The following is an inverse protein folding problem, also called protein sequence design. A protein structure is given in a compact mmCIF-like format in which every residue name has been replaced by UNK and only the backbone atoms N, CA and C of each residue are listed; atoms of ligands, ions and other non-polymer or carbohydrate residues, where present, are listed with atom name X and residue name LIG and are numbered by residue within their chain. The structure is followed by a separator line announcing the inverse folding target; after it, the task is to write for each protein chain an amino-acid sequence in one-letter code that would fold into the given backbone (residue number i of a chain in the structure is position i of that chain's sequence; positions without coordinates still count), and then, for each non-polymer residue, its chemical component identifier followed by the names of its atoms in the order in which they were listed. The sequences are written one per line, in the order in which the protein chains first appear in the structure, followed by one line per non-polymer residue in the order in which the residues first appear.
data_IF_105764260602
#
_entry.id   IF_105764260602
#
_cell.length_a   1.000
_cell.length_b   1.000
_cell.length_c   1.000
_cell.angle_alpha   90.00
_cell.angle_beta   90.00
_cell.angle_gamma   90.00
#
_symmetry.space_group_name_H-M   'P 1'
#
loop_
_entity.id
_entity.type
_entity.pdbx_description
1 polymer ?
#
# COMPACT_ATOMS: atom_id res chain seq x y z
N UNK A 1 -2.94 17.94 11.97
CA UNK A 1 -3.58 17.24 11.02
C UNK A 1 -2.60 17.15 9.25
N UNK A 2 -1.62 17.97 9.17
CA UNK A 2 -0.72 18.34 7.82
C UNK A 2 0.38 17.73 8.07
N UNK A 3 1.11 17.32 8.73
CA UNK A 3 2.48 16.88 8.99
C UNK A 3 2.87 15.44 8.91
N UNK A 4 1.81 14.46 9.27
CA UNK A 4 1.27 13.02 9.14
C UNK A 4 1.46 12.78 7.71
N UNK A 5 0.40 13.71 7.02
CA UNK A 5 -0.32 13.39 5.63
C UNK A 5 0.98 13.52 4.86
N UNK A 6 2.04 14.67 4.92
CA UNK A 6 2.75 14.90 4.50
C UNK A 6 4.27 13.82 4.47
N UNK A 7 4.16 13.52 5.38
CA UNK A 7 5.54 12.54 5.71
C UNK A 7 4.63 11.46 5.45
N UNK A 8 3.67 10.57 4.85
CA UNK A 8 3.32 9.35 4.30
C UNK A 8 3.09 9.67 2.70
N UNK A 9 3.17 10.54 2.58
CA UNK A 9 3.64 11.06 0.52
C UNK A 9 4.74 11.13 0.56
N UNK A 10 5.64 11.76 1.73
CA UNK A 10 6.62 11.42 1.14
C UNK A 10 8.00 10.34 1.25
N UNK A 11 6.84 9.52 2.32
CA UNK A 11 8.01 8.59 2.08
C UNK A 11 7.54 7.33 1.12
N UNK A 12 6.28 7.42 0.33
CA UNK A 12 6.20 6.49 -1.26
C UNK A 12 7.32 7.11 -1.84
N UNK A 13 7.55 8.21 -1.95
CA UNK A 13 8.50 8.94 -3.18
C UNK A 13 9.64 8.87 -2.77
N UNK A 14 10.13 8.98 -1.51
CA UNK A 14 11.57 8.39 -0.96
C UNK A 14 11.99 7.21 -1.34
N UNK A 15 10.80 6.10 -1.11
CA UNK A 15 10.92 4.83 -1.44
C UNK A 15 11.07 4.80 -2.91
N UNK A 16 11.04 5.24 -3.94
CA UNK A 16 11.30 5.22 -5.17
C UNK A 16 12.52 6.13 -5.56
N UNK A 17 12.51 7.02 -4.64
CA UNK A 17 13.83 7.81 -5.16
C UNK A 17 14.83 6.99 -4.94
N UNK A 18 15.20 6.31 -3.91
CA UNK A 18 15.69 5.51 -3.39
C UNK A 18 16.12 3.76 -3.95
N UNK A 19 14.96 3.90 -4.95
CA UNK A 19 15.20 2.32 -5.60
C UNK A 19 15.85 2.83 -7.43
N UNK A 20 15.74 4.78 -7.56
CA UNK A 20 15.79 4.85 -8.87
C UNK A 20 17.22 5.53 -9.10
N UNK A 21 18.05 4.81 -9.21
CA UNK A 21 19.87 5.76 -9.32
C UNK A 21 19.44 7.08 -10.48
N UNK A 22 18.77 6.33 -11.64
CA UNK A 22 18.86 7.78 -12.51
C UNK A 22 18.02 8.84 -11.97
N UNK A 23 17.28 9.15 -10.79
CA UNK A 23 16.37 10.57 -10.22
C UNK A 23 17.44 10.91 -9.24
N UNK A 24 19.05 10.35 -9.06
CA UNK A 24 20.02 11.22 -8.33
C UNK A 24 20.21 12.86 -8.41
N UNK A 25 20.20 13.37 -8.06
CA UNK A 25 20.54 14.70 -7.43
C UNK A 25 19.56 15.57 -8.53
N UNK A 26 18.03 14.79 -8.66
CA UNK A 26 16.94 15.89 -8.59
C UNK A 26 16.95 16.45 -7.46
N UNK A 27 16.24 18.18 -7.41
CA UNK A 27 15.98 18.36 -6.03
C UNK A 27 13.85 18.08 -6.14
N UNK A 28 13.81 18.02 -5.04
CA UNK A 28 12.02 17.59 -4.80
C UNK A 28 11.88 19.09 -3.77
N UNK A 29 11.00 19.66 -5.05
CA UNK A 29 9.89 21.06 -4.00
C UNK A 29 8.64 20.30 -3.80
N UNK A 30 8.67 20.51 -2.13
CA UNK A 30 7.25 20.14 -1.66
C UNK A 30 6.22 21.57 -1.72
N UNK A 31 5.58 21.45 -3.16
CA UNK A 31 4.78 23.07 -2.91
C UNK A 31 3.49 22.29 -3.04
N UNK A 32 2.65 23.60 -3.96
CA UNK A 32 1.18 23.38 -4.57
C UNK A 32 0.95 22.87 -5.86
N UNK A 33 0.13 21.29 -5.65
CA UNK A 33 -0.19 20.47 -6.56
C UNK A 33 0.89 20.56 -7.94
N UNK A 34 1.60 19.45 -8.69
CA UNK A 34 0.98 18.47 -8.13
C UNK A 34 2.06 18.65 -6.82
N UNK A 35 1.66 17.07 -6.49
CA UNK A 35 2.28 16.89 -4.75
C UNK A 35 3.57 17.22 -4.71
N UNK A 36 4.41 16.74 -5.74
CA UNK A 36 5.74 17.26 -5.51
C UNK A 36 5.89 17.44 -7.06
N UNK A 37 6.95 18.46 -7.39
CA UNK A 37 7.78 18.91 -8.24
C UNK A 37 9.67 18.60 -7.70
N UNK A 38 10.15 17.38 -8.89
CA UNK A 38 11.79 17.07 -9.07
C UNK A 38 12.02 18.21 -10.16
N UNK A 39 12.99 18.77 -9.59
CA UNK A 39 13.96 19.73 -10.76
C UNK A 39 15.52 19.32 -10.44
N UNK A 40 15.84 19.04 -11.92
CA UNK A 40 17.15 18.78 -12.21
C UNK A 40 17.40 19.97 -14.00
N UNK A 41 18.67 20.81 -13.88
CA UNK A 41 19.05 21.76 -14.95
C UNK A 41 17.52 22.36 -15.70
N UNK A 42 17.14 23.02 -14.59
CA UNK A 42 15.85 23.30 -15.47
C UNK A 42 14.58 22.56 -15.97
N UNK A 43 14.74 21.16 -16.17
CA UNK A 43 13.53 20.71 -16.19
C UNK A 43 12.51 20.15 -14.96
N UNK A 44 11.29 20.30 -15.60
CA UNK A 44 10.80 19.83 -13.94
C UNK A 44 9.55 19.12 -14.07
N UNK A 45 9.45 17.78 -13.61
CA UNK A 45 8.31 16.55 -13.35
C UNK A 45 7.98 16.81 -11.93
N UNK A 46 6.61 16.93 -12.80
CA UNK A 46 5.86 16.88 -11.61
C UNK A 46 5.07 15.65 -11.33
N UNK A 47 5.33 15.32 -9.85
CA UNK A 47 4.51 13.88 -9.37
C UNK A 47 3.36 14.72 -8.62
N UNK A 48 2.46 13.52 -9.29
CA UNK A 48 1.13 13.31 -8.74
C UNK A 48 1.03 12.36 -7.83
N UNK A 49 1.14 12.43 -6.67
CA UNK A 49 0.74 11.50 -5.07
C UNK A 49 -1.15 11.35 -4.85
N UNK A 50 -1.19 9.47 -5.16
CA UNK A 50 -2.52 9.64 -4.84
C UNK A 50 -2.63 7.62 -4.27
N UNK A 51 -3.72 7.76 -3.24
CA UNK A 51 -3.54 6.40 -2.90
C UNK A 51 -5.02 5.34 -2.95
N UNK A 52 -4.78 4.34 -3.22
CA UNK A 52 -5.91 3.41 -3.22
C UNK A 52 -5.42 2.21 -2.25
N UNK A 53 -6.35 1.25 -2.28
CA UNK A 53 -6.73 0.62 -0.97
C UNK A 53 -7.12 -0.72 -1.67
N UNK A 54 -6.97 -1.76 -0.80
CA UNK A 54 -7.38 -3.11 -1.32
C UNK A 54 -8.62 -3.51 -0.35
N UNK A 55 -8.41 -3.27 0.74
CA UNK A 55 -9.65 -3.35 1.87
C UNK A 55 -10.84 -2.89 1.96
N UNK A 56 -10.33 -1.56 1.78
CA UNK A 56 -11.77 -0.74 1.34
C UNK A 56 -12.27 -0.13 0.02
N UNK A 57 -13.47 -0.21 -0.43
CA UNK A 57 -14.22 -0.18 -1.04
C UNK A 57 -14.53 1.54 -1.36
N UNK A 58 -14.76 2.31 -0.29
CA UNK A 58 -14.60 3.44 -0.02
C UNK A 58 -13.77 4.45 -0.02
N UNK A 59 -14.20 5.59 -0.58
CA UNK A 59 -13.01 6.93 -0.68
C UNK A 59 -12.48 7.33 0.78
N UNK A 60 -12.37 7.03 1.98
CA UNK A 60 -12.34 7.36 2.84
C UNK A 60 -10.93 6.87 3.32
N UNK A 61 -10.32 7.64 4.27
CA UNK A 61 -8.81 8.00 4.47
C UNK A 61 -8.15 6.05 4.78
N UNK A 62 -7.89 5.12 4.06
CA UNK A 62 -7.83 3.74 4.00
C UNK A 62 -8.39 2.99 5.63
N UNK A 63 -8.50 2.20 5.59
CA UNK A 63 -8.60 1.23 6.75
C UNK A 63 -7.42 0.54 6.99
N UNK A 64 -6.30 -0.07 5.90
CA UNK A 64 -5.24 -0.38 6.02
C UNK A 64 -4.33 0.82 6.74
N UNK A 65 -4.08 1.43 6.96
CA UNK A 65 -3.83 3.36 7.65
C UNK A 65 -4.23 2.96 8.89
N UNK A 66 -5.42 2.51 9.38
CA UNK A 66 -6.45 2.31 10.65
C UNK A 66 -5.71 0.84 11.13
N UNK A 67 -5.43 0.21 10.08
CA UNK A 67 -4.76 -1.55 11.37
C UNK A 67 -3.66 -1.45 11.34
N UNK A 68 -2.34 -0.87 10.25
CA UNK A 68 -1.17 0.01 10.64
C UNK A 68 -1.09 0.56 11.87
N UNK A 69 -1.88 1.89 12.00
CA UNK A 69 -1.63 2.59 13.61
C UNK A 69 -2.28 1.92 14.32
N UNK A 70 -3.13 1.16 14.26
CA UNK A 70 -3.42 -0.22 15.80
C UNK A 70 -2.84 -0.69 16.14
N UNK A 71 -1.90 -1.47 14.91
CA UNK A 71 -0.96 -2.34 15.12
C UNK A 71 -0.06 -1.29 16.28
N UNK A 72 0.78 -0.70 15.10
CA UNK A 72 1.83 0.75 16.11
C UNK A 72 1.21 0.83 17.84
N UNK A 73 0.48 0.92 17.68
CA UNK A 73 -0.63 1.63 18.93
C UNK A 73 -0.41 0.25 20.14
N UNK A 74 -0.94 -0.67 19.66
CA UNK A 74 -0.73 -2.05 19.93
C UNK A 74 0.63 -2.32 20.77
N UNK A 75 1.47 -2.02 19.65
CA UNK A 75 2.62 -2.53 20.08
C UNK A 75 3.67 -1.29 21.28
N UNK A 76 3.36 -0.14 20.95
CA UNK A 76 3.53 0.40 21.86
C UNK A 76 2.75 0.65 22.96
N UNK A 77 1.57 0.25 23.36
CA UNK A 77 1.28 -0.14 24.56
C UNK A 77 1.61 -1.02 25.25
N UNK A 78 2.09 -2.57 24.87
CA UNK A 78 2.56 -3.67 25.37
C UNK A 78 4.27 -3.63 25.80
N UNK A 79 4.95 -2.28 24.63
CA UNK A 79 6.40 -2.20 25.16
C UNK A 79 6.64 -1.50 26.49
N UNK A 80 5.74 -0.66 26.39
CA UNK A 80 6.11 0.33 27.03
C UNK A 80 5.59 -0.57 28.71
N UNK A 81 4.52 -1.32 28.93
CA UNK A 81 4.53 -2.26 30.06
C UNK A 81 5.55 -3.01 29.98
N UNK A 82 5.91 -3.60 28.74
CA UNK A 82 7.14 -4.37 29.04
C UNK A 82 8.70 -3.43 29.99
N UNK A 83 9.04 -2.70 29.54
CA UNK A 83 9.91 -1.58 30.07
C UNK A 83 9.48 -1.28 31.45
N UNK A 84 8.31 -1.29 31.94
CA UNK A 84 7.97 -0.93 33.47
C UNK A 84 8.19 -2.31 34.60
N UNK A 85 7.96 -3.57 33.61
CA UNK A 85 8.04 -4.77 34.22
C UNK A 85 6.30 -5.35 34.67
N UNK A 86 5.65 -4.61 33.76
CA UNK A 86 4.36 -4.79 34.16
C UNK A 86 3.78 -5.35 32.78
N UNK A 87 4.44 -5.93 32.00
CA UNK A 87 4.10 -6.72 31.02
C UNK A 87 3.05 -8.14 31.36
N UNK A 88 2.04 -8.28 30.10
CA UNK A 88 0.70 -9.27 30.71
C UNK A 88 0.56 -9.49 29.32
N UNK A 89 1.89 -10.93 29.54
CA UNK A 89 1.69 -11.94 28.20
C UNK A 89 -0.16 -12.38 27.66
N UNK A 90 -0.87 -12.57 28.33
CA UNK A 90 -2.21 -13.30 28.31
C UNK A 90 -2.97 -11.57 27.41
N UNK A 91 -2.93 -10.45 28.34
CA UNK A 91 -3.59 -9.10 27.71
C UNK A 91 -2.94 -8.85 26.41
N UNK A 92 -1.51 -9.33 25.49
CA UNK A 92 -0.66 -8.58 24.45
C UNK A 92 -1.15 -9.92 23.87
N UNK A 93 -1.57 -11.12 24.03
CA UNK A 93 -2.14 -12.57 23.29
C UNK A 93 -3.54 -12.12 23.28
N UNK A 94 -4.28 -11.67 23.79
CA UNK A 94 -5.77 -11.69 23.53
C UNK A 94 -5.92 -9.88 22.19
N UNK A 95 -5.23 -8.95 22.15
CA UNK A 95 -5.03 -8.13 21.69
C UNK A 95 -4.66 -8.57 20.52
N UNK A 96 -3.30 -9.10 20.06
CA UNK A 96 -2.86 -9.87 19.04
C UNK A 96 -3.94 -10.36 17.75
N UNK A 97 -4.76 -11.38 19.45
CA UNK A 97 -5.40 -12.28 18.37
C UNK A 97 -6.83 -11.12 18.05
N UNK A 98 -7.55 -10.16 18.45
CA UNK A 98 -8.55 -9.74 17.81
C UNK A 98 -7.54 -8.61 16.66
N UNK A 99 -6.48 -8.14 16.43
CA UNK A 99 -6.37 -7.97 15.42
C UNK A 99 -5.77 -8.86 14.28
N UNK A 100 -5.29 -9.75 14.61
CA UNK A 100 -5.46 -10.83 13.63
C UNK A 100 -6.74 -11.25 12.93
N UNK A 101 -7.37 -11.61 13.73
CA UNK A 101 -8.70 -12.15 13.46
C UNK A 101 -9.76 -10.98 12.31
N UNK A 102 -9.04 -9.55 12.95
CA UNK A 102 -9.57 -8.47 11.91
C UNK A 102 -9.47 -8.34 10.69
N UNK A 103 -7.81 -8.26 10.62
CA UNK A 103 -7.01 -8.61 9.57
C UNK A 103 -7.69 -9.48 8.55
N UNK A 104 -7.94 -10.83 9.08
CA UNK A 104 -8.25 -12.38 8.32
C UNK A 104 -9.59 -11.79 7.76
N UNK A 105 -11.10 -11.49 8.85
CA UNK A 105 -11.92 -10.74 8.46
C UNK A 105 -12.28 -9.58 6.75
N UNK A 106 -11.41 -8.68 7.12
CA UNK A 106 -10.65 -7.70 5.72
C UNK A 106 -10.48 -8.74 5.02
N UNK A 107 -9.21 -9.76 5.03
CA UNK A 107 -8.64 -10.02 3.63
C UNK A 107 -10.07 -10.96 2.87
N UNK A 108 -10.90 -11.22 3.67
CA UNK A 108 -11.35 -12.60 3.57
C UNK A 108 -12.99 -11.63 2.16
N UNK A 109 -13.29 -10.59 2.92
CA UNK A 109 -14.04 -9.94 1.43
C UNK A 109 -13.57 -8.91 0.57
N UNK A 110 -12.17 -9.42 0.70
CA UNK A 110 -11.61 -8.50 -0.65
C UNK A 110 -12.24 -9.29 -2.15
N UNK A 111 -12.62 -7.60 -2.56
CA UNK A 111 -12.91 -8.31 -4.26
C UNK A 111 -12.35 -7.56 -5.18
N UNK A 112 -11.85 -8.59 -6.24
CA UNK A 112 -11.07 -7.64 -6.68
C UNK A 112 -11.88 -6.88 -7.82
N UNK A 113 -12.51 -7.03 -8.71
CA UNK A 113 -13.29 -5.97 -9.03
C UNK A 113 -13.78 -4.61 -9.22
N UNK A 114 -14.66 -4.53 -7.49
CA UNK A 114 -14.73 -3.48 -6.95
C UNK A 114 -13.21 -2.66 -6.52
N UNK A 115 -12.23 -3.47 -6.30
CA UNK A 115 -11.23 -3.13 -6.41
C UNK A 115 -10.26 -1.71 -7.92
N UNK A 116 -10.54 -2.83 -8.68
CA UNK A 116 -10.39 -2.02 -10.00
C UNK A 116 -10.98 -0.82 -10.40
N UNK A 117 -12.43 -1.18 -10.16
CA UNK A 117 -13.58 -0.01 -10.49
C UNK A 117 -13.46 0.80 -9.73
N UNK A 118 -12.79 0.90 -8.04
CA UNK A 118 -12.48 2.11 -7.03
C UNK A 118 -10.75 3.00 -7.62
N UNK A 119 -9.76 1.98 -8.30
CA UNK A 119 -8.52 2.41 -8.86
C UNK A 119 -9.14 3.06 -10.20
N UNK A 120 -9.84 2.73 -10.87
CA UNK A 120 -10.50 3.43 -12.29
C UNK A 120 -10.78 4.68 -11.92
N UNK A 121 -11.97 4.86 -11.00
CA UNK A 121 -12.26 6.00 -10.42
C UNK A 121 -11.05 6.98 -9.86
N UNK A 122 -10.30 6.98 -9.21
CA UNK A 122 -9.61 7.63 -8.48
C UNK A 122 -8.48 7.93 -9.64
N UNK A 123 -8.04 6.88 -10.34
CA UNK A 123 -6.87 7.46 -11.29
C UNK A 123 -7.68 8.46 -12.24
N UNK A 124 -8.95 8.01 -12.66
CA UNK A 124 -9.39 9.16 -13.45
C UNK A 124 -10.01 10.70 -12.82
N UNK A 125 -9.99 10.55 -11.60
CA UNK A 125 -9.86 12.30 -10.91
C UNK A 125 -8.74 12.73 -11.02
N UNK A 126 -7.27 11.91 -10.77
CA UNK A 126 -6.11 12.73 -11.24
C UNK A 126 -5.56 12.96 -11.97
N UNK A 127 -6.26 12.08 -13.12
CA UNK A 127 -6.18 12.28 -14.92
C UNK A 127 -6.60 13.33 -15.21
N UNK A 128 -7.68 13.88 -14.74
CA UNK A 128 -8.48 15.26 -15.21
C UNK A 128 -7.79 16.16 -14.46
N UNK A 129 -6.97 16.97 -13.78
CA UNK A 129 -6.06 17.85 -13.27
C UNK A 129 -4.48 17.52 -13.89
N UNK A 130 -4.12 16.75 -14.83
CA UNK A 130 -2.76 16.52 -15.71
C UNK A 130 -2.98 17.93 -16.49
N UNK A 131 -3.42 18.67 -17.12
CA UNK A 131 -3.69 19.90 -18.23
C UNK A 131 -3.68 20.96 -17.17
N UNK A 132 -3.83 20.96 -15.55
CA UNK A 132 -3.33 22.02 -15.07
C UNK A 132 -1.55 22.03 -14.66
N UNK A 133 -1.54 20.78 -14.22
CA UNK A 133 0.30 20.30 -14.19
C UNK A 133 0.87 20.54 -15.18
N UNK A 134 0.64 20.41 -16.82
CA UNK A 134 1.50 20.67 -17.50
C UNK A 134 1.83 21.76 -18.08
N UNK A 135 0.86 22.93 -17.40
CA UNK A 135 1.20 24.29 -17.46
C UNK A 135 2.54 24.83 -16.60
N UNK A 136 3.20 24.38 -16.13
CA UNK A 136 4.10 24.11 -14.81
C UNK A 136 5.07 23.19 -14.43
N UNK A 137 4.64 22.13 -15.55
CA UNK A 137 5.95 21.16 -15.74
C UNK A 137 6.22 20.71 -17.33
N UNK A 138 7.18 19.88 -16.92
CA UNK A 138 7.88 19.48 -18.57
C UNK A 138 7.20 18.03 -18.96
N UNK A 139 6.99 17.51 -17.71
CA UNK A 139 6.52 15.84 -17.50
C UNK A 139 5.56 16.03 -16.12
N UNK A 140 4.76 14.79 -16.63
CA UNK A 140 3.58 14.58 -15.35
C UNK A 140 3.91 12.87 -14.89
N UNK A 141 4.07 12.59 -13.85
CA UNK A 141 4.43 11.28 -12.96
C UNK A 141 3.09 10.98 -11.87
N UNK A 142 2.59 9.94 -12.04
CA UNK A 142 1.70 9.29 -11.48
C UNK A 142 2.14 8.19 -10.02
N UNK A 143 2.34 8.33 -9.12
CA UNK A 143 2.48 8.03 -7.95
C UNK A 143 1.72 7.00 -7.24
N UNK A 144 1.49 5.89 -7.53
CA UNK A 144 -0.02 5.51 -7.18
C UNK A 144 0.72 4.58 -5.65
N UNK A 145 0.51 4.84 -4.39
CA UNK A 145 0.54 4.21 -3.32
C UNK A 145 -0.67 3.27 -2.90
N UNK A 146 -0.83 1.76 -2.99
CA UNK A 146 -1.48 1.00 -2.64
C UNK A 146 -1.25 0.66 -1.73
N UNK A 147 -2.05 0.78 -0.21
CA UNK A 147 -2.61 -0.12 0.64
C UNK A 147 -2.70 -1.81 0.17
N UNK A 148 -1.68 -2.69 0.99
CA UNK A 148 -1.85 -4.00 1.14
C UNK A 148 -1.98 -4.57 2.47
N UNK A 149 -2.80 -5.15 3.07
CA UNK A 149 -2.81 -5.96 4.60
C UNK A 149 -1.57 -6.72 4.42
N UNK A 150 -1.50 -8.18 3.85
CA UNK A 150 -0.24 -8.36 3.72
C UNK A 150 0.18 -8.90 2.41
N UNK A 151 1.64 -9.18 2.28
CA UNK A 151 1.90 -9.34 0.94
C UNK A 151 1.69 -10.80 0.16
N UNK A 152 0.68 -11.67 0.70
CA UNK A 152 0.59 -13.34 0.13
C UNK A 152 -0.29 -13.27 -0.75
N UNK A 153 -0.19 -13.43 -1.66
CA UNK A 153 -1.05 -13.27 -3.25
C UNK A 153 -1.48 -14.70 -4.01
N UNK A 154 -2.00 -14.86 -4.02
CA UNK A 154 -2.70 -16.15 -4.96
C UNK A 154 -3.34 -15.07 -6.52
N UNK A 155 -2.53 -15.38 -7.14
CA UNK A 155 -3.09 -14.84 -8.77
C UNK A 155 -3.44 -15.93 -9.47
N UNK A 156 -4.26 -15.62 -10.62
CA UNK A 156 -4.95 -15.99 -11.35
C UNK A 156 -4.54 -15.78 -13.03
N UNK A 157 -3.92 -16.46 -14.12
CA UNK A 157 -3.32 -15.87 -15.54
C UNK A 157 -4.55 -15.86 -16.26
N UNK A 158 -4.48 -15.67 -17.50
CA UNK A 158 -5.22 -15.55 -18.39
C UNK A 158 -5.55 -16.83 -18.77
N UNK A 159 -5.06 -18.21 -19.08
CA UNK A 159 -5.02 -19.51 -19.22
C UNK A 159 -5.61 -19.77 -18.12
N UNK A 160 -5.75 -19.43 -16.59
CA UNK A 160 -6.63 -20.12 -15.49
C UNK A 160 -5.68 -20.69 -14.82
N UNK A 161 -4.16 -20.80 -14.95
CA UNK A 161 -3.53 -20.82 -13.97
C UNK A 161 -3.66 -20.03 -13.13
N UNK A 162 -2.77 -20.66 -11.79
CA UNK A 162 -2.93 -20.03 -10.50
C UNK A 162 -1.51 -20.30 -9.69
N UNK A 163 -1.24 -19.22 -9.09
CA UNK A 163 0.54 -19.30 -8.51
C UNK A 163 0.28 -18.08 -7.16
N UNK A 164 1.06 -18.59 -6.41
CA UNK A 164 1.31 -17.27 -5.01
C UNK A 164 2.50 -16.55 -5.54
N UNK A 165 2.31 -15.20 -4.72
CA UNK A 165 3.29 -14.25 -5.04
C UNK A 165 3.62 -13.21 -3.89
N UNK A 166 4.39 -12.98 -3.90
CA UNK A 166 5.31 -12.56 -1.81
C UNK A 166 5.25 -11.00 -2.58
N UNK A 167 4.32 -10.64 -3.30
CA UNK A 167 4.53 -9.07 -4.15
C UNK A 167 2.81 -8.75 -4.81
N UNK A 168 2.40 -7.04 -4.42
CA UNK A 168 1.25 -6.79 -5.09
C UNK A 168 0.96 -7.38 -6.42
N UNK A 169 0.23 -7.93 -6.61
CA UNK A 169 0.63 -8.56 -8.60
C UNK A 169 -0.46 -7.07 -9.47
N UNK A 170 0.52 -6.86 -10.39
CA UNK A 170 -0.05 -6.08 -11.59
C UNK A 170 -0.46 -7.12 -12.42
N UNK A 171 -2.05 -6.65 -12.71
CA UNK A 171 -2.55 -7.25 -13.80
C UNK A 171 -2.99 -6.21 -14.85
N UNK A 172 -3.46 -7.48 -15.94
CA UNK A 172 -3.63 -6.24 -17.23
C UNK A 172 -4.97 -5.33 -16.58
N UNK A 173 -5.78 -5.52 -16.07
CA UNK A 173 -6.86 -4.34 -15.56
C UNK A 173 -6.33 -3.05 -15.27
N UNK A 174 -5.22 -3.46 -14.71
CA UNK A 174 -5.01 -1.98 -14.02
C UNK A 174 -3.47 -1.31 -15.18
N UNK A 175 -3.34 -2.06 -15.64
CA UNK A 175 -2.32 -1.62 -17.18
C UNK A 175 -2.78 -0.67 -17.71
N UNK A 176 -4.47 -1.30 -18.53
CA UNK A 176 -5.23 -0.79 -19.24
C UNK A 176 -5.97 0.05 -18.66
N UNK A 177 -6.15 0.57 -17.46
CA UNK A 177 -6.10 1.71 -16.41
C UNK A 177 -5.21 3.04 -16.94
N UNK A 178 -4.00 2.39 -17.02
CA UNK A 178 -2.87 3.20 -16.74
C UNK A 178 -2.52 3.78 -18.30
N UNK A 179 -2.61 2.93 -19.09
CA UNK A 179 -2.14 2.66 -20.62
C UNK A 179 -3.52 4.31 -21.42
N UNK A 180 -4.52 3.92 -20.72
CA UNK A 180 -5.85 4.96 -21.09
C UNK A 180 -5.34 6.64 -21.15
N UNK A 181 -4.54 7.14 -20.23
CA UNK A 181 -4.14 8.57 -20.60
C UNK A 181 -2.62 8.74 -20.73
N UNK A 182 -2.37 8.88 -22.19
CA UNK A 182 -1.34 9.03 -23.06
C UNK A 182 -0.27 10.40 -22.58
N UNK A 183 -1.15 11.28 -21.85
CA UNK A 183 -0.73 12.44 -21.41
C UNK A 183 0.60 12.34 -20.01
N UNK A 184 0.05 11.15 -19.47
CA UNK A 184 1.07 10.86 -18.08
C UNK A 184 2.07 10.28 -18.55
N UNK A 185 3.44 10.77 -18.24
CA UNK A 185 4.53 10.70 -18.90
C UNK A 185 5.26 9.24 -18.16
N UNK A 186 4.63 9.06 -16.83
CA UNK A 186 5.03 7.52 -16.38
C UNK A 186 4.14 7.60 -14.99
N UNK A 187 3.89 6.06 -14.86
CA UNK A 187 3.59 5.83 -13.42
C UNK A 187 4.15 4.66 -12.50
N UNK A 188 3.58 4.95 -11.40
CA UNK A 188 4.78 4.25 -10.81
C UNK A 188 4.00 3.75 -9.61
N UNK A 189 3.53 2.26 -9.02
CA UNK A 189 2.73 1.96 -8.67
C UNK A 189 4.07 1.24 -7.34
N UNK A 190 3.38 1.87 -6.24
CA UNK A 190 3.82 1.37 -5.19
C UNK A 190 3.10 0.41 -4.04
N UNK A 191 3.75 -0.86 -3.26
CA UNK A 191 2.74 -1.60 -2.30
C UNK A 191 3.15 -0.95 -1.04
N UNK A 192 2.02 -0.81 -0.16
CA UNK A 192 2.29 -0.09 1.07
C UNK A 192 1.64 -1.27 2.39
N UNK A 193 2.63 -1.96 3.53
CA UNK A 193 2.30 -3.02 4.29
C UNK A 193 3.08 -2.79 5.36
N UNK A 194 2.34 -2.73 6.82
CA UNK A 194 3.09 -2.17 8.06
C UNK A 194 4.15 -0.88 7.85
N UNK A 195 4.06 0.25 7.09
CA UNK A 195 4.31 1.18 6.86
C UNK A 195 6.09 0.68 5.80
N UNK A 196 6.22 0.02 5.33
CA UNK A 196 6.82 -0.53 4.33
C UNK A 196 6.36 -0.14 3.00
N UNK A 197 7.16 0.49 1.93
CA UNK A 197 7.34 0.56 1.08
C UNK A 197 7.80 -0.22 0.05
N UNK A 198 6.95 -0.35 -1.44
CA UNK A 198 8.11 -1.58 -2.10
C UNK A 198 7.31 -1.45 -3.76
N UNK A 199 8.13 -0.70 -4.57
CA UNK A 199 8.27 -0.36 -6.17
C UNK A 199 7.64 -1.80 -6.50
N UNK A 200 6.86 -2.04 -7.29
CA UNK A 200 5.75 -2.69 -7.88
C UNK A 200 5.82 -2.99 -9.48
N UNK A 201 5.71 -1.74 -9.84
CA UNK A 201 5.61 -1.34 -11.18
C UNK A 201 6.20 -0.48 -11.33
N UNK A 202 6.95 0.17 -12.41
CA UNK A 202 7.39 1.58 -13.15
C UNK A 202 6.91 1.56 -14.85
N UNK A 203 5.90 2.07 -15.22
CA UNK A 203 6.08 2.13 -16.69
C UNK A 203 7.55 2.67 -17.73
N UNK A 204 8.10 2.69 -17.03
CA UNK A 204 9.59 3.70 -17.93
C UNK A 204 10.53 2.52 -17.49
N UNK A 205 10.41 1.56 -17.18
CA UNK A 205 11.52 0.23 -16.44
C UNK A 205 11.36 -0.92 -17.88
N UNK A 206 10.18 -0.51 -18.86
CA UNK A 206 10.37 -1.79 -19.87
C UNK A 206 8.93 -1.96 -19.53
N UNK A 207 8.15 -3.12 -20.53
CA UNK A 207 7.00 -3.86 -20.72
C UNK A 207 6.92 -4.87 -20.30
N UNK A 208 6.24 -4.61 -18.89
CA UNK A 208 5.44 -6.07 -18.33
C UNK A 208 4.67 -6.54 -18.90
N UNK A 209 5.55 -8.27 -19.00
CA UNK A 209 4.35 -9.08 -20.03
C UNK A 209 3.69 -9.88 -19.46
N UNK A 210 3.19 -9.97 -18.28
CA UNK A 210 2.48 -10.88 -17.06
C UNK A 210 0.94 -10.55 -17.50
N UNK A 211 0.39 -11.72 -18.10
CA UNK A 211 -0.63 -12.13 -18.09
C UNK A 211 -1.69 -12.69 -16.88
N UNK A 212 -1.42 -11.07 -15.75
CA UNK A 212 -2.08 -11.84 -14.81
C UNK A 212 -3.73 -11.18 -14.71
N UNK A 213 -4.56 -12.24 -14.58
CA UNK A 213 -6.57 -11.52 -15.19
C UNK A 213 -7.00 -10.88 -13.51
N UNK A 214 -6.55 -11.49 -12.37
CA UNK A 214 -6.87 -11.19 -11.08
C UNK A 214 -6.12 -11.87 -10.34
N UNK A 215 -6.26 -11.26 -8.86
CA UNK A 215 -5.49 -11.87 -7.64
C UNK A 215 -6.71 -11.78 -6.38
N UNK A 216 -6.15 -12.28 -5.65
CA UNK A 216 -6.51 -12.32 -3.96
C UNK A 216 -5.60 -12.51 -2.72
N UNK A 217 -6.25 -12.35 -1.46
CA UNK A 217 -4.75 -12.64 -0.29
C UNK A 217 -5.16 -14.19 -0.87
N UNK A 218 -4.15 -14.75 -0.47
CA UNK A 218 -3.82 -16.49 -0.29
C UNK A 218 -4.68 -16.73 1.00
N UNK A 219 -4.72 -16.12 2.18
CA UNK A 219 -5.50 -16.31 3.28
C UNK A 219 -7.13 -16.17 3.03
N UNK A 220 -7.41 -15.37 2.32
CA UNK A 220 -8.80 -15.04 1.73
C UNK A 220 -9.48 -16.41 0.84
N UNK A 221 -8.64 -17.14 0.84
CA UNK A 221 -8.99 -19.03 0.36
C UNK A 221 -9.19 -19.94 1.69
N UNK A 222 -8.92 -19.49 2.80
CA UNK A 222 -9.20 -20.60 3.55
C UNK A 222 -10.82 -20.32 3.94
N UNK A 223 -10.93 -21.34 4.36
CA UNK A 223 -12.33 -21.56 4.47
C UNK A 223 -12.92 -20.82 5.53
N UNK A 224 -14.23 -20.01 4.91
CA UNK A 224 -15.10 -18.81 6.33
C UNK A 224 -15.56 -19.14 7.43
N UNK A 225 -14.80 -19.87 8.65
CA UNK A 225 -14.67 -20.10 9.71
C UNK A 225 -13.57 -19.96 10.84
N UNK A 226 -12.16 -20.20 10.24
CA UNK A 226 -11.08 -19.97 10.95
C UNK A 226 -10.56 -18.60 11.79
N UNK A 227 -11.43 -18.80 13.40
CA UNK A 227 -10.68 -17.87 14.10
C UNK A 227 -8.93 -18.30 14.80
N UNK A 228 -8.37 -17.37 14.58
CA UNK A 228 -6.84 -17.53 15.03
C UNK A 228 -7.35 -17.58 16.76
N UNK A 229 -6.71 -18.65 17.54
CA UNK A 229 -6.34 -18.19 18.88
C UNK A 229 -5.35 -18.42 19.43
N UNK A 230 -4.60 -17.47 20.17
CA UNK A 230 -3.17 -17.62 20.96
C UNK A 230 -3.28 -18.39 22.22
N UNK A 231 -2.75 -19.58 22.06
CA UNK A 231 -1.99 -20.13 22.92
C UNK A 231 -0.66 -19.51 24.19
N UNK A 232 -0.71 -19.03 25.52
CA UNK A 232 0.07 -18.48 25.66
C UNK A 232 1.05 -19.45 26.71
N UNK A 233 2.46 -19.80 26.60
CA UNK A 233 3.16 -20.75 27.31
C UNK A 233 3.91 -20.29 28.64
N UNK A 234 4.18 -20.77 29.61
CA UNK A 234 5.93 -20.76 30.27
C UNK A 234 5.95 -18.87 30.27
N UNK A 235 4.91 -18.71 31.22
CA UNK A 235 4.95 -16.92 31.46
C UNK A 235 5.47 -16.78 32.40
N UNK A 236 6.21 -17.44 33.09
CA UNK A 236 7.74 -17.80 34.06
C UNK A 236 7.21 -16.95 35.08
N UNK A 237 5.77 -16.58 35.64
CA UNK A 237 5.40 -16.45 36.76
C UNK A 237 4.98 -17.90 37.32
N UNK A 238 6.08 -17.98 38.39
CA UNK A 238 6.02 -18.91 39.51
C UNK A 238 4.34 -18.68 40.32
N UNK A 239 3.33 -19.50 40.49
CA UNK A 239 2.25 -19.89 41.16
C UNK A 239 3.24 -19.61 42.83
N UNK A 240 2.61 -18.10 43.38
CA UNK A 240 3.21 -18.08 44.65
C UNK A 240 2.42 -19.64 45.23
N UNK A 241 2.81 -20.23 46.37
CA UNK A 241 2.54 -21.46 46.66
C UNK A 241 1.86 -21.08 48.03
#
# INVERSE_FOLDING_TARGET
MSDEKKSLERNALDAFLQSNRKLKGYAVDEGERPDFVLTKNGHKIGVEHFRADTILNEHTDSENMKFDGQRKKMYEKHHAKLLNDEFDADASAKDIEISINQSLNAVSKFDYKTFINNLKGIFQHHASKVPEYKKKCDEVWFLIDIGIENNHFTVKFDNGGETKMNALPITGDMINIFDKYKEISRVIVCSRCLGRYRIVYDSGSGKYSYKIRSFTYTEALIPGSRQIKLDVKDTGKEVES
#
